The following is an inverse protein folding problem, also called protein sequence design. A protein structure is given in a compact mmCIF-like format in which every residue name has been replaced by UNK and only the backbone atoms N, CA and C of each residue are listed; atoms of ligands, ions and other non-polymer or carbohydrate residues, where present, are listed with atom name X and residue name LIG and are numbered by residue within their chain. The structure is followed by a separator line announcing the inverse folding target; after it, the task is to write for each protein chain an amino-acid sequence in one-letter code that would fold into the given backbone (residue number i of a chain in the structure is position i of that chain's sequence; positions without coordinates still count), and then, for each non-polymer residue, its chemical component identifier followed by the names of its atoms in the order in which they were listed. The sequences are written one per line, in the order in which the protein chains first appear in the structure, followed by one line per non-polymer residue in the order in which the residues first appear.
data_IF_675648322492
#
_entry.id   IF_675648322492
#
_cell.length_a   1.000
_cell.length_b   1.000
_cell.length_c   1.000
_cell.angle_alpha   90.00
_cell.angle_beta   90.00
_cell.angle_gamma   90.00
#
_symmetry.space_group_name_H-M   'P 1'
#
loop_
_entity.id
_entity.type
_entity.pdbx_description
1 polymer ?
#
# COMPACT_ATOMS: atom_id res chain seq x y z
N UNK A 1 -18.11 15.98 6.56
CA UNK A 1 -17.23 15.22 5.32
C UNK A 1 -16.75 16.09 3.93
N UNK A 2 -17.05 16.87 3.63
CA UNK A 2 -15.90 17.72 3.00
C UNK A 2 -14.85 18.01 3.17
N UNK A 3 -14.02 18.12 4.28
CA UNK A 3 -12.90 17.85 4.53
C UNK A 3 -11.34 17.14 5.01
N UNK A 4 -12.94 15.52 4.76
CA UNK A 4 -11.95 14.08 4.77
C UNK A 4 -11.37 13.94 3.11
N UNK A 5 -12.40 14.55 2.40
CA UNK A 5 -12.46 13.67 1.37
C UNK A 5 -11.03 14.75 0.59
N UNK A 6 -11.09 16.04 0.80
CA UNK A 6 -9.76 16.83 0.40
C UNK A 6 -8.35 15.95 0.78
N UNK A 7 -8.78 15.90 1.97
CA UNK A 7 -7.45 14.61 2.61
C UNK A 7 -7.11 13.49 1.98
N UNK A 8 -8.36 12.74 1.60
CA UNK A 8 -7.54 11.86 1.17
C UNK A 8 -7.21 11.62 -0.38
N UNK A 9 -7.53 12.72 -1.22
CA UNK A 9 -7.41 12.99 -2.22
C UNK A 9 -5.74 14.16 -2.50
N UNK A 10 -5.51 14.68 -1.15
CA UNK A 10 -3.89 15.38 -0.78
C UNK A 10 -3.48 14.21 -0.58
N UNK A 11 -3.51 13.01 0.18
CA UNK A 11 -2.78 11.95 0.40
C UNK A 11 -2.41 10.80 -0.96
N UNK A 12 -3.18 10.93 -1.83
CA UNK A 12 -3.65 10.05 -3.27
C UNK A 12 -2.28 10.60 -4.12
N UNK A 13 -2.40 11.92 -4.34
CA UNK A 13 -1.29 12.85 -5.06
C UNK A 13 -0.49 12.50 -4.70
N UNK A 14 0.50 12.96 -2.98
CA UNK A 14 1.39 12.32 -2.35
C UNK A 14 2.00 10.99 -2.87
N UNK A 15 0.90 10.06 -2.83
CA UNK A 15 1.11 8.65 -3.05
C UNK A 15 1.20 8.11 -4.56
N UNK A 16 0.95 9.49 -5.41
CA UNK A 16 1.40 8.99 -7.01
C UNK A 16 2.66 9.76 -7.24
N UNK A 17 3.10 10.52 -6.43
CA UNK A 17 4.65 11.39 -6.53
C UNK A 17 5.36 10.25 -6.18
N UNK A 18 5.41 9.50 -5.37
CA UNK A 18 6.02 8.45 -5.21
C UNK A 18 6.46 7.06 -5.58
N UNK A 19 8.02 7.11 -5.84
CA UNK A 19 8.48 5.83 -6.53
C UNK A 19 8.12 4.06 -5.74
N UNK A 20 7.97 4.22 -4.52
CA UNK A 20 8.01 3.30 -3.84
C UNK A 20 7.48 3.48 -2.49
N UNK A 21 6.98 2.89 -1.05
CA UNK A 21 6.53 3.50 -0.21
C UNK A 21 7.42 1.87 1.11
N UNK A 22 6.85 2.35 2.12
CA UNK A 22 6.90 1.13 2.75
C UNK A 22 5.34 1.06 3.35
N UNK A 23 5.74 -0.63 3.52
CA UNK A 23 4.17 -1.54 3.94
C UNK A 23 4.39 -1.55 5.20
N UNK A 24 3.27 -1.99 6.16
CA UNK A 24 3.68 -3.03 7.31
C UNK A 24 2.51 -3.98 6.87
N UNK A 25 2.82 -5.03 6.92
CA UNK A 25 1.86 -6.36 7.23
C UNK A 25 1.55 -7.04 8.62
N UNK A 26 0.89 -8.37 8.57
CA UNK A 26 0.91 -9.32 9.46
C UNK A 26 -0.51 -10.20 9.32
N UNK A 27 -0.48 -11.22 9.65
CA UNK A 27 -1.15 -12.27 9.50
C UNK A 27 -2.64 -12.17 9.77
N UNK A 28 -2.03 -12.05 11.69
CA UNK A 28 -2.95 -11.30 12.53
C UNK A 28 -2.28 -10.53 13.47
N UNK A 29 -3.35 -10.30 14.77
CA UNK A 29 -2.56 -9.33 15.87
C UNK A 29 -1.68 -9.51 16.29
N UNK A 30 -1.54 -10.94 16.66
CA UNK A 30 -0.79 -11.76 17.53
C UNK A 30 0.92 -11.71 16.93
N UNK A 31 0.58 -12.20 15.27
CA UNK A 31 1.95 -11.94 14.59
C UNK A 31 2.92 -10.84 14.64
N UNK A 32 4.20 -11.42 14.51
CA UNK A 32 4.95 -9.88 14.48
C UNK A 32 5.01 -9.44 12.78
N UNK A 33 5.18 -7.98 13.07
CA UNK A 33 4.93 -6.80 11.90
C UNK A 33 6.32 -6.98 11.07
N UNK A 34 5.44 -7.42 9.92
CA UNK A 34 6.88 -7.55 8.63
C UNK A 34 6.68 -6.26 7.97
N UNK A 35 7.83 -5.48 7.66
CA UNK A 35 7.97 -4.25 7.29
C UNK A 35 8.83 -4.64 5.57
N UNK A 36 8.13 -4.08 4.34
CA UNK A 36 9.08 -3.89 3.34
C UNK A 36 8.66 -2.83 2.34
N UNK A 37 9.25 -2.59 1.51
CA UNK A 37 9.27 -1.19 0.41
C UNK A 37 8.09 -2.41 -0.65
N UNK A 38 7.50 -1.78 -1.27
CA UNK A 38 6.53 -1.88 -2.08
C UNK A 38 6.16 -0.75 -3.53
N UNK A 39 6.61 -0.68 -4.86
CA UNK A 39 6.47 0.24 -5.74
C UNK A 39 4.69 0.74 -5.83
N UNK A 40 4.66 2.04 -5.96
CA UNK A 40 3.61 2.44 -6.35
C UNK A 40 3.49 2.54 -8.00
N UNK A 41 2.01 2.21 -8.58
CA UNK A 41 1.89 1.95 -9.79
C UNK A 41 0.40 3.46 -10.27
N UNK A 42 0.53 4.53 -10.17
CA UNK A 42 -0.22 5.57 -10.56
C UNK A 42 -1.07 5.34 -11.79
N UNK A 43 -2.87 5.01 -11.47
CA UNK A 43 -3.15 5.38 -13.19
C UNK A 43 -4.28 6.56 -12.98
N UNK A 44 -5.31 6.16 -14.03
CA UNK A 44 -6.02 7.26 -14.13
C UNK A 44 -7.57 7.12 -13.04
N UNK A 45 -7.68 5.22 -12.77
CA UNK A 45 -8.74 4.54 -11.82
C UNK A 45 -8.39 4.76 -10.40
N UNK A 46 -7.06 5.43 -9.76
CA UNK A 46 -6.11 5.06 -8.84
C UNK A 46 -4.91 4.31 -8.77
N UNK A 47 -4.81 4.51 -7.57
CA UNK A 47 -3.23 4.09 -6.99
C UNK A 47 -2.63 2.52 -6.95
N UNK A 48 -2.43 1.73 -7.51
CA UNK A 48 -1.86 0.16 -7.47
C UNK A 48 -0.72 0.28 -7.28
N UNK A 49 0.02 -1.33 -6.63
CA UNK A 49 0.97 -1.69 -6.21
C UNK A 49 1.54 -2.61 -7.50
N UNK A 50 2.66 -2.60 -7.18
CA UNK A 50 3.51 -3.68 -8.24
C UNK A 50 4.72 -4.60 -7.23
N UNK A 51 4.46 -5.83 -7.55
CA UNK A 51 5.79 -6.71 -6.60
C UNK A 51 6.19 -7.59 -7.58
N UNK A 52 7.87 -7.82 -7.43
CA UNK A 52 8.30 -9.02 -7.92
C UNK A 52 7.43 -9.88 -7.81
N UNK A 53 7.51 -10.66 -6.72
CA UNK A 53 7.16 -11.94 -6.04
C UNK A 53 5.09 -11.98 -6.30
N UNK A 54 4.82 -10.96 -6.26
CA UNK A 54 3.38 -10.81 -6.46
C UNK A 54 2.47 -11.18 -5.33
N UNK A 55 1.52 -12.15 -5.87
CA UNK A 55 0.69 -13.48 -5.14
C UNK A 55 1.72 -13.83 -3.80
N UNK A 56 2.88 -14.49 -4.67
CA UNK A 56 3.47 -15.25 -3.54
C UNK A 56 3.98 -14.40 -2.65
N UNK A 57 4.22 -13.00 -2.77
CA UNK A 57 5.03 -12.07 -1.62
C UNK A 57 4.36 -12.21 -0.33
N UNK A 58 5.51 -12.16 1.09
CA UNK A 58 5.04 -12.28 2.22
C UNK A 58 4.15 -11.47 2.59
N UNK A 59 4.02 -10.34 2.02
CA UNK A 59 3.09 -8.94 2.15
C UNK A 59 1.67 -9.06 1.34
N UNK A 60 2.22 -10.10 0.96
CA UNK A 60 0.84 -10.26 -0.17
C UNK A 60 -0.69 -10.65 1.03
N UNK A 61 0.37 -12.76 1.27
CA UNK A 61 0.15 -13.69 1.91
C UNK A 61 -0.18 -13.15 3.31
N UNK A 62 0.49 -12.31 3.99
CA UNK A 62 -0.36 -11.59 5.18
C UNK A 62 -1.36 -10.65 4.88
N UNK A 63 -1.57 -9.92 4.25
CA UNK A 63 -2.71 -8.79 3.83
C UNK A 63 -4.00 -9.60 3.63
N UNK A 64 -3.83 -10.95 2.87
CA UNK A 64 -5.30 -11.26 2.45
C UNK A 64 -5.82 -12.73 3.48
N UNK A 65 -4.47 -12.59 4.93
CA UNK A 65 -5.02 -13.26 5.71
C UNK A 65 -6.02 -13.45 6.64
#
# INVERSE_FOLDING_TARGET
MKGMAKKSEDLLWKLAESDEVDIETRRDAKSPLHRTIIWIVPTEDGIYIRSYKGKKGRWYQEAIA
#
